data_IF_060674459761
#
_entry.id   IF_060674459761
#
_cell.length_a   1.000
_cell.length_b   1.000
_cell.length_c   1.000
_cell.angle_alpha   90.00
_cell.angle_beta   90.00
_cell.angle_gamma   90.00
#
_symmetry.space_group_name_H-M   'P 1'
#
loop_
_entity.id
_entity.type
_entity.pdbx_description
1 polymer ?
#
# COMPACT_ATOMS: atom_id res chain seq x y z
N UNK A 1 11.18 -36.92 95.78
CA UNK A 1 11.28 -37.35 94.62
C UNK A 1 11.59 -36.39 94.06
N UNK A 2 12.93 -36.12 93.49
CA UNK A 2 13.86 -36.34 92.67
C UNK A 2 13.21 -36.11 90.96
N UNK A 3 13.35 -35.35 90.73
CA UNK A 3 14.85 -34.49 89.62
C UNK A 3 14.45 -35.03 88.27
N UNK A 4 15.23 -34.60 87.36
CA UNK A 4 15.27 -34.14 86.30
C UNK A 4 15.46 -35.07 85.54
N UNK A 5 15.64 -35.21 83.98
CA UNK A 5 16.18 -35.91 82.35
C UNK A 5 15.46 -35.30 81.19
N UNK A 6 15.73 -34.67 80.45
CA UNK A 6 16.53 -34.90 78.83
C UNK A 6 15.18 -35.47 77.92
N UNK A 7 14.85 -35.61 76.94
CA UNK A 7 15.79 -34.55 75.54
C UNK A 7 15.46 -34.83 74.43
N UNK A 8 15.78 -34.53 73.08
CA UNK A 8 15.74 -34.18 72.01
C UNK A 8 14.84 -33.23 71.15
N UNK A 9 14.82 -32.62 70.72
CA UNK A 9 15.80 -32.53 69.44
C UNK A 9 14.82 -32.76 68.30
N UNK A 10 14.93 -31.64 67.08
CA UNK A 10 14.37 -31.62 65.85
C UNK A 10 13.28 -31.06 65.30
N UNK A 11 13.73 -29.67 64.33
CA UNK A 11 14.43 -29.12 63.35
C UNK A 11 14.13 -27.97 63.08
N UNK A 12 15.37 -27.07 62.33
CA UNK A 12 14.99 -26.31 61.75
C UNK A 12 14.17 -25.88 60.21
N UNK A 13 13.47 -24.95 60.54
CA UNK A 13 13.75 -24.12 59.20
C UNK A 13 13.18 -22.96 59.10
N UNK A 14 13.74 -21.49 59.22
CA UNK A 14 13.51 -20.09 58.85
C UNK A 14 13.72 -19.81 57.40
N UNK A 15 12.75 -20.56 56.46
CA UNK A 15 12.79 -19.38 55.49
C UNK A 15 12.70 -18.17 55.37
N UNK A 16 13.84 -17.64 55.45
CA UNK A 16 14.09 -16.31 54.95
C UNK A 16 13.86 -16.25 53.75
N UNK A 17 13.49 -15.58 53.37
CA UNK A 17 13.08 -14.89 51.55
C UNK A 17 14.12 -13.74 51.45
N UNK A 18 15.26 -14.85 50.65
CA UNK A 18 16.20 -13.69 50.43
C UNK A 18 15.85 -13.36 48.99
N UNK A 19 15.39 -11.40 48.92
CA UNK A 19 15.35 -11.34 47.27
C UNK A 19 16.66 -10.83 47.10
N UNK A 20 17.28 -11.47 46.11
CA UNK A 20 17.90 -10.54 45.14
C UNK A 20 17.67 -10.28 44.11
N UNK A 21 17.75 -8.77 44.70
CA UNK A 21 17.53 -7.73 43.88
C UNK A 21 18.69 -7.62 42.34
N UNK A 22 18.22 -8.48 41.72
CA UNK A 22 19.20 -8.52 40.28
C UNK A 22 18.95 -6.83 39.68
N UNK A 23 19.95 -6.48 39.99
CA UNK A 23 19.98 -5.14 38.96
C UNK A 23 20.40 -5.28 37.63
N UNK A 24 19.14 -5.42 36.95
CA UNK A 24 19.00 -5.38 35.43
C UNK A 24 19.74 -4.34 34.59
N UNK A 25 20.34 -4.36 34.92
CA UNK A 25 20.95 -2.66 33.70
C UNK A 25 20.75 -2.92 32.31
N UNK A 26 19.83 -2.66 31.79
CA UNK A 26 19.52 -2.50 30.51
C UNK A 26 20.15 -1.09 30.13
N UNK A 27 21.18 -1.34 29.34
CA UNK A 27 21.55 -0.77 28.96
C UNK A 27 21.05 -0.37 27.08
N UNK A 28 19.84 -0.06 27.10
CA UNK A 28 19.14 0.25 26.13
C UNK A 28 19.79 1.37 25.08
N UNK A 29 20.55 1.26 24.17
CA UNK A 29 21.27 2.21 23.50
C UNK A 29 19.77 3.07 22.84
N UNK A 30 20.22 4.68 23.50
CA UNK A 30 19.22 5.30 23.34
C UNK A 30 19.18 5.75 21.85
N UNK A 31 18.91 5.42 21.01
CA UNK A 31 18.54 6.20 19.72
C UNK A 31 17.04 7.10 20.25
N UNK A 32 17.67 7.97 20.72
CA UNK A 32 15.86 8.55 21.94
C UNK A 32 15.69 9.38 20.40
N UNK A 33 14.67 8.97 19.37
CA UNK A 33 14.34 9.59 18.16
C UNK A 33 13.67 11.23 19.21
N UNK A 34 14.37 12.02 18.73
CA UNK A 34 13.84 13.83 19.45
C UNK A 34 12.30 13.82 19.19
N UNK A 35 11.35 14.03 20.36
CA UNK A 35 10.35 14.24 19.94
C UNK A 35 10.44 15.64 19.91
N UNK A 36 9.72 16.34 18.66
CA UNK A 36 9.42 17.87 18.49
C UNK A 36 8.22 18.61 18.53
N UNK A 37 7.50 19.48 19.12
CA UNK A 37 6.37 20.00 18.94
C UNK A 37 6.06 20.88 17.49
N UNK A 38 5.10 20.68 17.03
CA UNK A 38 5.02 21.64 15.92
C UNK A 38 2.83 21.68 15.70
N UNK A 39 2.78 23.45 16.11
CA UNK A 39 1.58 23.42 16.09
C UNK A 39 0.32 22.68 17.17
N UNK A 40 1.04 21.90 18.11
CA UNK A 40 0.37 21.78 19.16
C UNK A 40 0.64 20.14 19.44
N UNK A 41 1.51 19.42 18.07
CA UNK A 41 1.85 17.69 17.73
C UNK A 41 2.93 17.94 17.95
N UNK A 42 2.91 16.60 18.63
CA UNK A 42 4.41 16.25 18.82
C UNK A 42 4.45 14.80 17.91
N UNK A 43 5.96 15.16 17.50
CA UNK A 43 6.25 14.49 16.20
C UNK A 43 7.24 13.84 16.29
N UNK A 44 8.08 13.19 15.62
CA UNK A 44 9.88 13.05 15.24
C UNK A 44 10.10 14.06 14.47
N UNK A 45 11.69 14.06 14.77
CA UNK A 45 12.15 15.29 14.16
C UNK A 45 12.36 15.01 12.59
N UNK A 46 12.63 13.71 12.08
CA UNK A 46 12.48 13.33 11.23
C UNK A 46 10.99 13.74 9.99
N UNK A 47 10.21 14.02 11.19
CA UNK A 47 9.14 14.50 10.15
C UNK A 47 8.58 15.92 9.76
N UNK A 48 9.48 16.87 10.85
CA UNK A 48 9.29 18.28 10.87
C UNK A 48 8.99 19.02 9.95
N UNK A 49 9.80 18.49 8.84
CA UNK A 49 9.70 19.01 7.20
C UNK A 49 8.73 19.02 6.68
N UNK A 50 7.86 17.63 7.00
CA UNK A 50 6.91 16.46 5.90
C UNK A 50 5.48 17.44 7.38
N UNK A 51 5.15 18.11 8.22
CA UNK A 51 4.39 18.57 8.70
C UNK A 51 4.25 19.99 8.84
N UNK A 52 5.31 20.70 8.45
CA UNK A 52 5.54 21.69 8.61
C UNK A 52 5.07 22.38 6.77
N UNK A 53 5.43 21.63 5.55
CA UNK A 53 4.97 21.82 4.62
C UNK A 53 3.23 21.83 4.46
N UNK A 54 2.75 20.39 5.55
CA UNK A 54 1.82 20.39 5.28
C UNK A 54 0.82 22.11 6.07
N UNK A 55 1.01 22.55 7.43
CA UNK A 55 0.79 23.58 8.03
C UNK A 55 0.47 24.99 6.87
N UNK A 56 2.31 24.94 6.12
CA UNK A 56 2.41 26.23 5.08
C UNK A 56 1.12 26.35 3.63
N UNK A 57 0.80 25.15 2.93
CA UNK A 57 0.29 24.79 2.42
C UNK A 57 -1.31 25.14 2.91
N UNK A 58 -1.32 24.85 3.88
CA UNK A 58 -3.04 24.61 4.79
C UNK A 58 -2.82 24.75 6.14
N UNK A 59 -2.78 26.17 6.63
CA UNK A 59 -2.57 26.86 7.34
C UNK A 59 -3.87 26.45 8.31
N UNK A 60 -4.76 26.35 7.74
CA UNK A 60 -6.37 25.92 8.62
C UNK A 60 -6.80 24.63 8.80
N UNK A 61 -5.78 23.66 8.57
CA UNK A 61 -6.13 21.98 8.30
C UNK A 61 -6.66 21.43 9.90
N UNK A 62 -5.95 22.19 10.99
CA UNK A 62 -6.07 21.86 12.24
C UNK A 62 -7.40 22.43 12.95
N UNK A 63 -7.66 23.43 11.89
CA UNK A 63 -8.64 24.65 12.88
C UNK A 63 -9.60 24.67 13.91
N UNK A 64 -10.52 23.39 13.03
CA UNK A 64 -11.34 22.29 13.84
C UNK A 64 -11.42 21.44 14.53
N UNK A 65 -9.80 21.17 14.68
CA UNK A 65 -9.47 20.24 15.20
C UNK A 65 -9.23 19.87 16.80
N UNK A 66 -10.10 19.72 17.87
CA UNK A 66 -10.47 20.27 18.93
C UNK A 66 -9.77 19.11 20.46
N UNK A 67 -9.24 18.06 19.80
CA UNK A 67 -9.06 16.66 20.94
C UNK A 67 -7.83 17.62 21.63
N UNK A 68 -8.23 17.06 23.33
CA UNK A 68 -7.17 17.38 24.05
C UNK A 68 -6.24 16.40 24.65
N UNK A 69 -6.56 15.10 24.59
CA UNK A 69 -5.39 14.03 24.29
C UNK A 69 -4.33 14.26 23.35
N UNK A 70 -3.13 14.28 24.07
CA UNK A 70 -1.88 14.57 23.35
C UNK A 70 -1.27 13.57 22.95
N UNK A 71 -1.56 12.02 23.42
CA UNK A 71 -1.72 10.73 22.46
C UNK A 71 -2.25 10.82 20.96
N UNK A 72 -3.35 11.32 21.27
CA UNK A 72 -4.77 10.96 19.77
C UNK A 72 -4.07 12.11 18.77
N UNK A 73 -3.79 13.09 19.74
CA UNK A 73 -3.26 14.25 18.49
C UNK A 73 -2.43 13.40 18.08
N UNK A 74 -1.33 12.87 18.27
CA UNK A 74 0.06 12.83 17.75
C UNK A 74 -0.30 11.69 16.85
N UNK A 75 -1.39 10.40 16.71
CA UNK A 75 -2.04 9.18 16.41
C UNK A 75 -2.71 10.06 14.93
N UNK A 76 -3.52 11.02 15.45
CA UNK A 76 -4.30 11.74 14.21
C UNK A 76 -2.71 12.25 13.38
N UNK A 77 -2.05 12.86 13.41
CA UNK A 77 -1.28 13.14 12.64
C UNK A 77 -0.59 12.61 12.07
N UNK A 78 0.77 11.19 12.88
CA UNK A 78 1.01 10.06 12.25
C UNK A 78 -0.06 9.31 10.99
N UNK A 79 -1.30 9.37 11.16
CA UNK A 79 -2.11 8.69 10.14
C UNK A 79 -2.36 9.52 8.75
N UNK A 80 -2.43 11.11 9.35
CA UNK A 80 -2.46 11.69 7.94
C UNK A 80 -1.39 12.07 7.29
N UNK A 81 0.12 11.88 8.17
CA UNK A 81 0.93 11.40 7.46
C UNK A 81 1.56 10.29 6.49
N UNK A 82 0.74 9.24 6.97
CA UNK A 82 0.67 7.80 6.09
C UNK A 82 -0.29 7.99 5.31
N UNK A 83 -1.02 8.58 5.36
CA UNK A 83 -2.35 8.61 4.17
C UNK A 83 -2.07 9.48 3.00
N UNK A 84 -1.26 10.61 3.37
CA UNK A 84 -0.42 11.31 2.29
C UNK A 84 0.57 10.88 1.18
N UNK A 85 1.58 10.13 2.60
CA UNK A 85 2.58 8.87 2.00
C UNK A 85 2.47 8.14 1.01
N UNK A 86 1.20 7.06 1.50
CA UNK A 86 0.07 6.49 0.81
C UNK A 86 -0.15 6.77 -0.79
N UNK A 87 -0.76 8.19 -0.69
CA UNK A 87 -1.14 8.88 -1.99
C UNK A 87 0.09 9.03 -3.17
N UNK A 88 1.78 9.58 -2.52
CA UNK A 88 2.71 9.67 -3.19
C UNK A 88 3.12 8.19 -3.70
N UNK A 89 2.58 7.34 -3.48
CA UNK A 89 3.10 5.76 -3.85
C UNK A 89 2.91 5.76 -5.46
N UNK A 90 3.63 5.27 -6.27
CA UNK A 90 3.99 5.31 -7.43
C UNK A 90 2.29 4.60 -8.13
N UNK A 91 1.57 4.58 -9.33
CA UNK A 91 0.20 4.82 -9.28
C UNK A 91 0.62 2.94 -9.53
N UNK A 92 1.45 2.12 -10.12
CA UNK A 92 1.46 0.47 -9.93
C UNK A 92 1.31 0.11 -9.06
N UNK A 93 1.94 0.67 -7.65
CA UNK A 93 2.06 0.08 -5.88
C UNK A 93 0.55 0.77 -5.40
N UNK A 94 -0.35 1.41 -5.74
CA UNK A 94 -1.68 1.82 -5.67
C UNK A 94 -2.40 1.14 -5.84
N UNK A 95 -3.39 0.05 -4.85
CA UNK A 95 -4.83 -0.61 -5.47
C UNK A 95 -5.74 -0.03 -4.93
N UNK A 96 -6.64 -0.79 -5.26
CA UNK A 96 -7.64 0.06 -5.61
C UNK A 96 -8.36 -0.11 -3.78
N UNK A 97 -7.90 -1.37 -3.00
CA UNK A 97 -8.11 -1.23 -1.79
C UNK A 97 -7.45 -0.30 -1.07
N UNK A 98 -6.42 0.00 -1.34
CA UNK A 98 -5.50 1.16 -0.48
C UNK A 98 -6.18 2.31 -0.67
N UNK A 99 -6.91 2.99 -2.22
CA UNK A 99 -7.51 3.86 -2.49
C UNK A 99 -8.84 4.26 -1.80
N UNK A 100 -9.79 2.58 -1.49
CA UNK A 100 -10.66 2.73 -0.69
C UNK A 100 -10.53 2.92 1.01
N UNK A 101 -9.33 2.51 1.78
CA UNK A 101 -8.53 2.58 3.20
C UNK A 101 -8.10 4.25 3.09
N UNK A 102 -7.73 4.92 1.92
CA UNK A 102 -7.53 6.48 2.18
C UNK A 102 -8.71 6.96 2.27
N UNK A 103 -10.23 6.57 1.22
CA UNK A 103 -10.94 7.31 1.55
C UNK A 103 -12.04 7.21 2.71
N UNK A 104 -11.85 6.15 3.56
CA UNK A 104 -12.10 5.61 4.53
C UNK A 104 -11.10 6.59 5.50
N UNK A 105 -10.05 6.51 6.04
CA UNK A 105 -9.25 7.39 6.75
C UNK A 105 -9.27 8.31 6.56
N UNK A 106 -9.54 9.59 5.24
CA UNK A 106 -10.00 10.94 5.18
C UNK A 106 -11.16 11.59 5.33
N UNK A 107 -12.41 10.03 5.45
CA UNK A 107 -13.23 10.58 6.78
C UNK A 107 -13.59 10.78 8.12
N UNK A 108 -13.02 9.57 8.47
CA UNK A 108 -12.61 10.02 10.03
C UNK A 108 -12.01 11.18 10.21
N UNK A 109 -10.51 11.06 9.78
CA UNK A 109 -9.79 12.55 10.08
C UNK A 109 -10.45 13.49 9.81
N UNK A 110 -11.70 13.66 8.92
CA UNK A 110 -12.42 14.86 8.86
C UNK A 110 -13.37 14.80 9.62
N UNK A 111 -13.94 13.68 10.15
CA UNK A 111 -15.14 13.24 11.54
C UNK A 111 -14.15 14.43 12.76
N UNK A 112 -13.04 14.03 12.70
CA UNK A 112 -12.21 14.82 14.34
C UNK A 112 -12.12 15.79 14.16
N UNK A 113 -12.14 16.83 12.73
CA UNK A 113 -12.32 17.92 13.04
C UNK A 113 -11.01 18.58 11.58
N UNK A 114 -10.43 17.67 11.17
CA UNK A 114 -9.45 17.99 10.49
C UNK A 114 -10.01 18.37 8.89
N UNK A 115 -9.54 19.33 8.10
CA UNK A 115 -10.12 19.86 6.74
C UNK A 115 -9.11 19.58 5.87
N UNK A 116 -9.49 18.71 5.77
CA UNK A 116 -9.25 17.83 4.53
C UNK A 116 -9.37 17.69 2.79
N UNK A 117 -10.19 19.13 2.91
CA UNK A 117 -10.75 19.09 1.26
C UNK A 117 -9.82 19.29 0.10
N UNK A 118 -8.76 19.18 -0.03
CA UNK A 118 -7.24 19.11 -0.98
C UNK A 118 -7.04 18.25 -0.87
N UNK A 119 -6.87 16.91 0.25
CA UNK A 119 -6.55 15.70 0.27
C UNK A 119 -7.68 14.59 -0.60
N UNK A 120 -8.81 14.85 -0.17
CA UNK A 120 -10.17 14.61 -0.71
C UNK A 120 -10.19 14.28 -2.32
N UNK A 121 -9.94 15.81 -3.05
CA UNK A 121 -10.23 16.15 -4.32
C UNK A 121 -8.75 15.18 -5.09
N UNK A 122 -7.74 15.21 -4.39
CA UNK A 122 -6.31 14.50 -4.91
C UNK A 122 -6.96 12.68 -4.91
N UNK A 123 -7.81 12.63 -3.79
CA UNK A 123 -8.15 11.14 -3.72
C UNK A 123 -9.28 10.74 -5.07
N UNK A 124 -9.89 11.59 -4.89
CA UNK A 124 -10.88 11.42 -6.24
C UNK A 124 -10.28 11.66 -7.59
N UNK A 125 -9.31 12.59 -7.78
CA UNK A 125 -8.07 12.27 -8.97
C UNK A 125 -7.30 11.30 -9.16
N UNK A 126 -7.46 10.09 -8.09
CA UNK A 126 -6.93 9.04 -8.29
C UNK A 126 -7.48 8.23 -8.55
N UNK A 127 -8.38 7.89 -7.74
CA UNK A 127 -9.83 6.72 -8.43
C UNK A 127 -10.31 7.09 -9.84
N UNK A 128 -9.99 8.54 -10.74
CA UNK A 128 -10.52 8.72 -11.84
C UNK A 128 -9.24 7.91 -12.39
N UNK A 129 -7.99 8.13 -12.44
CA UNK A 129 -6.79 7.90 -12.46
C UNK A 129 -6.89 6.19 -13.02
N UNK A 130 -7.29 5.79 -11.90
CA UNK A 130 -7.42 4.18 -11.70
C UNK A 130 -8.21 3.47 -12.57
N UNK A 131 -9.51 3.85 -12.77
CA UNK A 131 -10.39 3.57 -13.76
C UNK A 131 -10.05 4.27 -15.51
N UNK A 132 -9.87 5.02 -15.57
CA UNK A 132 -8.98 5.37 -16.94
C UNK A 132 -8.19 4.39 -17.56
N UNK A 133 -7.59 3.94 -15.75
CA UNK A 133 -6.54 2.72 -16.98
C UNK A 133 -7.18 1.30 -17.11
N UNK A 134 -7.82 0.83 -16.34
CA UNK A 134 -8.85 -0.33 -16.51
C UNK A 134 -9.37 0.04 -17.54
N UNK A 135 -10.12 1.43 -18.26
CA UNK A 135 -10.68 1.09 -19.41
C UNK A 135 -9.59 1.21 -20.68
N UNK A 136 -8.60 1.48 -20.82
CA UNK A 136 -7.52 2.04 -21.73
C UNK A 136 -7.39 0.90 -21.80
N UNK A 137 -6.64 -0.35 -20.97
CA UNK A 137 -6.28 -1.79 -20.76
C UNK A 137 -7.33 -2.78 -21.48
N UNK A 138 -8.69 -2.19 -20.89
CA UNK A 138 -9.73 -3.23 -21.98
C UNK A 138 -9.67 -3.13 -23.49
N UNK A 139 -9.23 -1.80 -23.83
CA UNK A 139 -9.86 -1.32 -25.17
C UNK A 139 -8.66 -1.40 -25.63
N UNK A 140 -6.83 -1.97 -25.18
CA UNK A 140 -6.12 -2.53 -25.39
C UNK A 140 -6.07 -3.93 -26.02
N UNK A 141 -6.36 -4.86 -24.77
CA UNK A 141 -6.75 -6.34 -25.23
C UNK A 141 -7.95 -6.21 -26.03
N UNK A 142 -9.42 -5.46 -26.23
CA UNK A 142 -9.66 -5.70 -27.40
C UNK A 142 -9.14 -5.47 -29.18
N UNK A 143 -9.08 -4.54 -29.01
CA UNK A 143 -7.50 -4.13 -30.18
C UNK A 143 -6.69 -5.28 -30.84
N UNK A 144 -5.58 -5.49 -29.32
CA UNK A 144 -5.07 -6.94 -29.89
C UNK A 144 -5.82 -8.12 -30.38
N UNK A 145 -6.90 -8.43 -29.88
CA UNK A 145 -7.80 -9.44 -30.65
C UNK A 145 -7.93 -9.31 -32.02
N UNK A 146 -8.63 -7.99 -32.18
CA UNK A 146 -8.97 -7.60 -33.13
C UNK A 146 -7.58 -7.51 -34.59
N UNK A 147 -6.86 -7.37 -33.60
CA UNK A 147 -5.52 -7.71 -34.91
C UNK A 147 -5.01 -8.91 -34.69
N UNK A 148 -5.12 -9.67 -34.43
CA UNK A 148 -5.24 -11.22 -34.64
C UNK A 148 -6.04 -11.82 -35.71
N UNK A 149 -7.26 -11.49 -34.79
CA UNK A 149 -8.22 -11.54 -36.00
C UNK A 149 -8.18 -11.22 -37.46
N UNK A 150 -7.57 -10.03 -37.81
CA UNK A 150 -7.81 -10.03 -38.93
C UNK A 150 -6.14 -10.42 -39.74
N UNK A 151 -5.11 -10.59 -38.82
CA UNK A 151 -3.77 -11.23 -39.52
C UNK A 151 -3.71 -12.57 -40.27
N UNK A 152 -5.13 -13.35 -39.31
CA UNK A 152 -5.75 -15.10 -39.98
C UNK A 152 -6.42 -14.76 -40.60
N UNK A 153 -7.06 -13.75 -41.20
CA UNK A 153 -7.95 -13.73 -42.31
C UNK A 153 -7.08 -13.25 -43.70
N UNK A 154 -6.20 -12.52 -42.96
CA UNK A 154 -5.50 -11.90 -44.13
C UNK A 154 -4.70 -13.27 -45.14
N UNK A 155 -4.05 -14.44 -43.94
CA UNK A 155 -3.23 -15.33 -44.27
C UNK A 155 -3.57 -16.18 -44.83
N UNK A 156 -5.34 -16.54 -44.63
CA UNK A 156 -5.99 -17.12 -45.28
C UNK A 156 -6.32 -16.78 -47.09
N UNK A 157 -6.60 -15.55 -46.81
CA UNK A 157 -6.94 -14.79 -48.45
C UNK A 157 -5.82 -14.85 -49.34
N UNK A 158 -4.24 -14.81 -48.69
CA UNK A 158 -3.02 -14.66 -49.20
C UNK A 158 -2.91 -16.32 -50.15
N UNK A 159 -2.93 -17.15 -48.63
CA UNK A 159 -3.24 -18.38 -49.34
C UNK A 159 -4.48 -18.74 -50.14
N UNK A 160 -5.18 -18.95 -50.75
CA UNK A 160 -6.35 -18.29 -51.76
C UNK A 160 -6.18 -17.64 -52.84
N UNK A 161 -5.55 -16.75 -52.67
CA UNK A 161 -4.99 -16.07 -53.90
C UNK A 161 -3.40 -16.40 -54.64
N UNK A 162 -3.18 -17.19 -54.19
CA UNK A 162 -1.46 -17.99 -54.23
C UNK A 162 -2.29 -19.04 -55.33
N UNK A 163 -3.29 -20.25 -54.71
CA UNK A 163 -3.70 -21.26 -55.50
C UNK A 163 -4.60 -20.60 -56.82
N UNK A 164 -5.33 -19.63 -56.89
CA UNK A 164 -6.08 -18.90 -57.66
C UNK A 164 -5.00 -18.22 -59.22
N UNK A 165 -4.00 -17.85 -58.39
CA UNK A 165 -2.54 -17.63 -59.71
C UNK A 165 -2.17 -18.71 -60.19
N UNK A 166 -1.65 -20.51 -59.70
CA UNK A 166 -1.48 -21.16 -59.76
C UNK A 166 -2.27 -21.71 -60.72
N UNK A 167 -3.92 -21.69 -60.82
CA UNK A 167 -4.73 -22.75 -61.13
C UNK A 167 -4.61 -21.75 -62.19
N UNK A 168 -4.68 -20.59 -62.57
CA UNK A 168 -4.81 -19.42 -63.61
C UNK A 168 -3.39 -19.84 -64.59
N UNK A 169 -2.20 -19.83 -64.28
CA UNK A 169 -0.53 -20.23 -64.59
C UNK A 169 -1.58 -21.86 -65.45
N UNK A 170 -2.09 -22.84 -64.57
CA UNK A 170 -2.02 -24.21 -65.52
C UNK A 170 -2.93 -24.19 -66.13
N UNK A 171 -4.27 -22.96 -66.60
CA UNK A 171 -4.99 -23.02 -67.56
C UNK A 171 -4.59 -22.58 -68.83
N UNK A 172 -3.15 -21.91 -68.77
CA UNK A 172 -2.79 -21.29 -69.89
C UNK A 172 -1.83 -22.44 -70.73
N UNK A 173 -1.32 -23.07 -69.47
CA UNK A 173 -0.38 -24.24 -70.46
C UNK A 173 -0.93 -24.90 -71.85
N UNK A 174 -0.37 -24.59 -72.44
CA UNK A 174 -1.05 -25.58 -74.24
C UNK A 174 -0.78 -26.76 -73.62
N UNK A 175 -1.53 -27.50 -74.17
CA UNK A 175 -1.30 -29.30 -74.21
C UNK A 175 -0.17 -29.56 -74.62
N UNK A 176 0.43 -30.59 -74.12
CA UNK A 176 1.83 -31.56 -74.70
C UNK A 176 1.62 -32.16 -75.88
N UNK A 177 2.41 -32.50 -76.84
CA UNK A 177 2.00 -33.56 -77.72
C UNK A 177 1.74 -34.88 -77.55
N UNK A 178 1.77 -35.02 -76.14
CA UNK A 178 1.83 -36.72 -75.70
C UNK A 178 0.85 -36.99 -74.88
N UNK A 179 -0.19 -35.66 -74.86
CA UNK A 179 -1.41 -35.81 -73.87
C UNK A 179 -2.44 -35.69 -75.12
N UNK A 180 -1.91 -35.22 -76.31
CA UNK A 180 -3.28 -35.37 -77.42
C UNK A 180 -3.28 -36.36 -78.45
N UNK A 181 -2.03 -37.40 -78.27
CA UNK A 181 -1.70 -38.19 -79.26
C UNK A 181 -1.62 -39.45 -78.27
#
# INVERSE_FOLDING_TARGET
>A
MARNTEGSESSDDEQRYSSSSEEWSEESSEDAHEIVEVNGFQILDSQVSQVNAIFEKHPDIASDFNLKNQQLKNAYMGVLLDLIMTLCRPPKELTMDDLNKADRTVLDLTKAGLKLQWLRQKLDEAFLKKEKKRDIGARIRELEEQVKKRKLNLSDLESDLKKQKAAALAAETPFDFSDVV
#
